data_IF_273905809535
#
_entry.id   IF_273905809535
#
_cell.length_a   1.000
_cell.length_b   1.000
_cell.length_c   1.000
_cell.angle_alpha   90.00
_cell.angle_beta   90.00
_cell.angle_gamma   90.00
#
_symmetry.space_group_name_H-M   'P 1'
#
loop_
_entity.id
_entity.type
_entity.pdbx_description
1 polymer ?
#
# COMPACT_ATOMS: atom_id res chain seq x y z
N UNK A 1 -54.72 27.62 40.52
CA UNK A 1 -55.80 28.37 39.77
C UNK A 1 -55.37 27.88 38.88
N UNK A 2 -55.89 27.40 37.45
CA UNK A 2 -56.03 27.35 36.32
C UNK A 2 -55.64 29.04 35.46
N UNK A 3 -55.62 29.23 34.31
CA UNK A 3 -55.69 29.20 33.22
C UNK A 3 -55.03 29.58 32.04
N UNK A 4 -54.55 30.28 31.21
CA UNK A 4 -54.53 29.81 29.57
C UNK A 4 -53.81 31.05 28.91
N UNK A 5 -52.63 30.46 27.84
CA UNK A 5 -52.96 31.16 26.96
C UNK A 5 -51.93 31.08 25.35
N UNK A 6 -52.08 29.91 24.66
CA UNK A 6 -51.86 29.49 23.54
C UNK A 6 -51.95 30.85 22.01
N UNK A 7 -51.08 31.16 21.29
CA UNK A 7 -50.99 30.22 20.00
C UNK A 7 -49.83 32.26 19.45
N UNK A 8 -48.64 31.58 18.11
CA UNK A 8 -48.76 30.63 17.60
C UNK A 8 -46.88 30.33 16.73
N UNK A 9 -47.07 29.40 15.96
CA UNK A 9 -45.37 29.19 15.15
C UNK A 9 -45.13 30.18 14.26
N UNK A 10 -43.73 30.29 13.66
CA UNK A 10 -43.33 29.55 12.65
C UNK A 10 -42.08 29.20 12.47
N UNK A 11 -41.46 28.12 11.74
CA UNK A 11 -40.52 27.80 11.91
C UNK A 11 -39.45 27.54 10.91
N UNK A 12 -38.01 27.86 10.73
CA UNK A 12 -37.02 27.80 9.79
C UNK A 12 -36.05 27.27 10.07
N UNK A 13 -36.07 25.74 10.24
CA UNK A 13 -34.77 24.89 10.12
C UNK A 13 -33.78 24.76 9.03
N UNK A 14 -32.81 24.96 8.87
CA UNK A 14 -31.78 25.13 8.22
C UNK A 14 -30.96 23.72 8.49
N UNK A 15 -31.68 22.90 8.21
CA UNK A 15 -30.97 21.21 7.96
C UNK A 15 -29.62 21.24 7.74
N UNK A 16 -28.80 20.55 8.90
CA UNK A 16 -27.07 20.33 8.04
C UNK A 16 -27.37 19.42 8.45
N UNK A 17 -27.06 18.20 7.28
CA UNK A 17 -26.79 17.44 6.84
C UNK A 17 -25.71 16.61 7.89
N UNK A 18 -26.04 15.87 8.87
CA UNK A 18 -24.89 15.57 9.81
C UNK A 18 -24.78 13.98 8.69
N UNK A 19 -23.33 13.97 8.13
CA UNK A 19 -22.78 13.16 7.13
C UNK A 19 -22.20 12.07 8.66
N UNK A 20 -22.97 10.87 8.51
CA UNK A 20 -22.63 9.84 9.38
C UNK A 20 -22.00 8.96 8.83
N UNK A 21 -20.84 8.79 9.64
CA UNK A 21 -19.63 7.84 9.10
C UNK A 21 -20.28 6.51 8.60
N UNK A 22 -19.36 5.81 7.46
CA UNK A 22 -19.96 4.45 7.13
C UNK A 22 -18.76 3.50 8.55
N UNK A 23 -19.12 2.72 8.74
CA UNK A 23 -18.86 1.75 9.19
C UNK A 23 -17.83 0.55 8.38
N UNK A 24 -16.92 1.10 8.58
CA UNK A 24 -15.42 -0.16 8.14
C UNK A 24 -14.92 -1.18 9.20
N UNK A 25 -15.37 -2.56 9.31
CA UNK A 25 -14.27 -3.42 10.56
C UNK A 25 -13.40 -3.84 9.31
N UNK A 26 -12.59 -4.12 10.50
CA UNK A 26 -10.53 -4.65 9.81
C UNK A 26 -11.03 -5.70 10.76
N UNK A 27 -10.71 -6.96 10.29
CA UNK A 27 -9.84 -8.35 10.76
C UNK A 27 -8.90 -9.21 10.33
N UNK A 28 -8.06 -9.31 10.52
CA UNK A 28 -7.09 -10.15 10.15
C UNK A 28 -7.29 -11.57 9.53
N UNK A 29 -7.38 -11.77 8.00
CA UNK A 29 -7.48 -12.56 7.39
C UNK A 29 -8.39 -12.48 6.37
N UNK A 30 -8.07 -12.99 5.36
CA UNK A 30 -8.68 -12.64 3.96
C UNK A 30 -10.20 -11.73 3.43
N UNK A 31 -9.83 -10.57 2.86
CA UNK A 31 -11.12 -9.87 2.30
C UNK A 31 -11.76 -10.83 1.29
N UNK A 32 -13.01 -10.81 2.12
CA UNK A 32 -14.06 -10.18 1.32
C UNK A 32 -14.80 -9.19 1.78
N UNK A 33 -15.32 -8.11 0.94
CA UNK A 33 -15.34 -6.87 1.42
C UNK A 33 -17.35 -7.18 0.81
N UNK A 34 -17.65 -7.34 1.81
CA UNK A 34 -19.32 -7.50 1.59
C UNK A 34 -20.06 -5.90 2.26
N UNK A 35 -20.44 -5.09 1.45
CA UNK A 35 -21.09 -3.78 1.62
C UNK A 35 -22.37 -4.22 1.77
N UNK A 36 -22.72 -3.89 3.21
CA UNK A 36 -23.78 -4.05 3.94
C UNK A 36 -24.51 -3.23 4.07
N UNK A 37 -25.52 -2.89 3.24
CA UNK A 37 -26.61 -1.28 2.82
C UNK A 37 -27.60 -1.39 4.29
N UNK A 38 -26.99 -0.36 4.88
CA UNK A 38 -27.85 -0.12 6.65
C UNK A 38 -29.36 0.37 6.00
N UNK A 39 -30.35 -0.82 6.33
CA UNK A 39 -31.71 -0.49 6.29
C UNK A 39 -32.08 -2.20 6.08
N UNK A 40 -31.64 -3.47 6.02
CA UNK A 40 -32.16 -4.58 5.88
C UNK A 40 -32.39 -5.49 7.01
N UNK A 41 -33.05 -5.22 8.02
CA UNK A 41 -32.71 -6.00 9.24
C UNK A 41 -32.69 -7.55 9.39
N UNK A 42 -31.58 -7.64 8.62
CA UNK A 42 -31.14 -9.36 8.91
C UNK A 42 -29.80 -9.16 10.73
N UNK A 43 -31.09 -9.82 11.57
CA UNK A 43 -29.90 -10.34 12.62
C UNK A 43 -28.52 -11.36 12.50
N UNK A 44 -27.72 -10.81 12.60
CA UNK A 44 -26.75 -11.88 13.01
C UNK A 44 -27.21 -12.29 14.12
N UNK A 45 -27.05 -13.48 14.62
CA UNK A 45 -26.94 -14.10 15.88
C UNK A 45 -25.66 -14.53 16.29
N UNK A 46 -25.16 -13.91 17.52
CA UNK A 46 -24.05 -14.56 18.29
C UNK A 46 -24.40 -14.88 19.44
N UNK A 47 -24.78 -16.35 19.81
CA UNK A 47 -24.20 -16.89 20.66
C UNK A 47 -23.36 -16.59 21.60
N UNK A 48 -22.91 -16.43 22.71
CA UNK A 48 -22.05 -16.12 23.69
C UNK A 48 -22.12 -14.96 24.78
N UNK A 49 -22.29 -14.89 25.58
CA UNK A 49 -22.65 -13.88 27.09
C UNK A 49 -21.26 -12.99 27.35
N UNK A 50 -22.31 -12.05 27.16
CA UNK A 50 -22.32 -10.77 28.07
C UNK A 50 -21.01 -10.26 28.08
N UNK A 51 -20.53 -9.50 27.15
CA UNK A 51 -19.44 -8.24 27.44
C UNK A 51 -19.82 -6.53 27.18
N UNK A 52 -19.63 -5.88 28.68
CA UNK A 52 -20.09 -5.05 28.69
C UNK A 52 -19.61 -3.58 27.53
N UNK A 53 -20.65 -3.46 27.55
CA UNK A 53 -20.11 -2.00 26.17
C UNK A 53 -20.07 -0.77 26.89
N UNK A 54 -18.54 -0.63 26.66
CA UNK A 54 -17.97 0.40 26.53
C UNK A 54 -16.71 0.67 25.67
N UNK A 55 -17.15 1.02 24.82
CA UNK A 55 -15.77 1.43 23.86
C UNK A 55 -15.93 2.90 23.77
N UNK A 56 -14.50 3.31 23.94
CA UNK A 56 -14.27 5.04 24.01
C UNK A 56 -15.03 5.11 22.52
N UNK A 57 -15.49 5.92 22.65
CA UNK A 57 -15.99 7.02 21.13
C UNK A 57 -15.25 8.37 20.69
N UNK A 58 -13.87 8.06 20.90
CA UNK A 58 -12.75 8.72 20.16
C UNK A 58 -12.52 8.22 19.10
N UNK A 59 -13.30 8.11 18.05
CA UNK A 59 -12.65 8.48 16.48
C UNK A 59 -11.54 9.27 16.89
N UNK A 60 -10.17 8.66 17.10
CA UNK A 60 -9.02 9.07 16.87
C UNK A 60 -8.68 9.97 15.28
N UNK A 61 -9.28 11.29 15.25
CA UNK A 61 -8.98 11.93 14.32
C UNK A 61 -7.27 12.08 14.50
N UNK A 62 -6.72 11.49 13.79
CA UNK A 62 -4.87 11.69 13.38
C UNK A 62 -5.05 13.10 13.47
N UNK A 63 -4.07 13.48 14.52
CA UNK A 63 -3.73 15.16 14.80
C UNK A 63 -2.97 15.36 13.39
N UNK A 64 -3.85 16.49 13.35
CA UNK A 64 -2.87 17.12 11.76
C UNK A 64 -1.24 16.76 11.34
N UNK A 65 -0.72 15.96 11.16
CA UNK A 65 0.86 16.16 10.42
C UNK A 65 1.03 16.66 9.75
N UNK A 66 1.86 17.96 10.41
CA UNK A 66 2.15 18.99 9.15
C UNK A 66 3.30 18.61 8.52
N UNK A 67 2.87 18.04 7.19
CA UNK A 67 3.97 17.93 6.37
C UNK A 67 4.73 18.92 5.67
N UNK A 68 6.39 18.58 5.83
CA UNK A 68 6.74 19.92 5.38
C UNK A 68 6.87 19.81 3.66
N UNK A 69 7.12 20.79 2.97
CA UNK A 69 6.63 21.35 1.45
C UNK A 69 6.91 20.33 0.65
N UNK A 70 7.72 19.78 0.60
CA UNK A 70 8.74 18.06 0.38
C UNK A 70 7.31 17.13 0.04
N UNK A 71 7.16 16.82 1.68
CA UNK A 71 6.30 15.87 2.04
C UNK A 71 4.57 16.18 1.32
N UNK A 72 3.62 17.24 1.24
CA UNK A 72 3.34 18.51 0.56
C UNK A 72 3.02 17.43 -0.61
N UNK A 73 3.84 18.26 -1.86
CA UNK A 73 4.24 18.12 -2.89
C UNK A 73 3.38 16.51 -3.49
N UNK A 74 4.82 15.53 -2.81
CA UNK A 74 4.60 14.13 -3.13
C UNK A 74 3.79 13.75 -2.93
N UNK A 75 2.91 13.55 -1.85
CA UNK A 75 1.49 13.60 -1.08
C UNK A 75 0.55 13.72 -2.24
N UNK A 76 0.56 15.70 -2.37
CA UNK A 76 -0.42 15.64 -3.98
C UNK A 76 -0.18 14.92 -5.10
N UNK A 77 0.82 15.02 -5.29
CA UNK A 77 1.53 13.94 -6.54
C UNK A 77 0.80 12.69 -6.81
N UNK A 78 0.92 12.16 -5.85
CA UNK A 78 0.39 10.74 -5.39
C UNK A 78 -1.10 10.52 -5.32
N UNK A 79 -1.64 11.35 -4.86
CA UNK A 79 -3.66 11.50 -4.52
C UNK A 79 -3.96 11.62 -6.08
N UNK A 80 -3.11 12.68 -6.91
CA UNK A 80 -3.90 12.97 -8.38
C UNK A 80 -3.87 11.61 -9.35
N UNK A 81 -2.75 10.57 -9.10
CA UNK A 81 -2.61 9.47 -9.53
C UNK A 81 -3.21 7.65 -8.93
N UNK A 82 -3.57 8.25 -7.50
CA UNK A 82 -3.99 7.53 -6.53
C UNK A 82 -4.00 7.37 -5.43
N UNK A 83 -5.07 7.42 -5.02
CA UNK A 83 -5.43 7.76 -3.60
C UNK A 83 -4.71 7.30 -2.20
N UNK A 84 -5.16 5.75 -3.05
CA UNK A 84 -4.49 4.52 -2.29
C UNK A 84 -3.14 4.99 -1.72
N UNK A 85 -1.92 5.17 -2.53
CA UNK A 85 -0.31 5.31 -2.43
C UNK A 85 -0.33 6.68 -1.59
N UNK A 86 -1.42 7.58 -1.90
CA UNK A 86 -1.00 8.91 -1.28
C UNK A 86 -1.44 8.64 0.58
N UNK A 87 -2.47 7.29 0.48
CA UNK A 87 -2.92 7.39 2.19
C UNK A 87 -1.92 6.22 2.43
N UNK A 88 -0.63 5.53 1.91
CA UNK A 88 -0.04 4.38 2.46
C UNK A 88 1.19 5.67 2.73
N UNK A 89 1.75 6.36 1.90
CA UNK A 89 2.83 7.38 2.23
C UNK A 89 2.67 8.30 3.49
N UNK A 90 0.82 9.21 3.58
CA UNK A 90 1.00 9.90 4.02
C UNK A 90 0.55 8.96 5.96
N UNK A 91 0.35 8.24 5.29
CA UNK A 91 0.01 6.88 7.28
C UNK A 91 1.49 6.48 7.74
N UNK A 92 2.46 6.33 6.50
CA UNK A 92 3.72 6.25 7.23
C UNK A 92 4.90 7.32 7.56
N UNK A 93 4.48 8.68 7.13
CA UNK A 93 4.75 9.81 7.80
C UNK A 93 4.29 9.89 9.12
N UNK A 94 2.96 9.80 9.43
CA UNK A 94 2.58 9.93 10.21
C UNK A 94 2.96 9.26 11.67
N UNK A 95 3.16 8.03 11.38
CA UNK A 95 3.68 6.55 12.15
C UNK A 95 5.31 7.29 12.43
N UNK A 96 5.88 7.91 11.50
CA UNK A 96 7.43 8.42 11.69
C UNK A 96 7.16 9.52 12.88
N UNK A 97 6.66 10.69 12.64
CA UNK A 97 6.09 11.63 13.69
C UNK A 97 5.56 11.52 14.61
N UNK A 98 4.86 10.61 14.98
CA UNK A 98 4.52 10.15 15.78
C UNK A 98 5.00 9.64 17.02
N UNK A 99 5.30 10.34 18.15
CA UNK A 99 5.93 9.58 19.44
C UNK A 99 5.87 8.14 19.32
N UNK A 100 6.70 7.57 19.21
CA UNK A 100 6.90 5.53 19.84
C UNK A 100 6.36 5.74 21.47
N UNK A 101 5.28 4.50 20.92
CA UNK A 101 4.65 3.74 22.30
C UNK A 101 5.49 3.04 22.82
N UNK A 102 6.07 3.16 24.13
CA UNK A 102 7.07 2.36 24.42
C UNK A 102 6.18 1.12 24.70
N UNK A 103 7.32 -0.07 24.03
CA UNK A 103 6.75 -1.22 23.79
C UNK A 103 6.63 -1.93 22.46
N UNK A 104 6.06 -0.54 21.58
CA UNK A 104 5.14 -0.71 20.28
C UNK A 104 6.05 -0.09 19.49
N UNK A 105 7.14 0.01 19.38
CA UNK A 105 8.24 0.98 18.38
C UNK A 105 8.64 -0.36 17.10
N UNK A 106 8.53 -1.68 17.45
CA UNK A 106 8.92 -2.73 16.50
C UNK A 106 7.64 -2.84 15.71
N UNK A 107 6.02 -2.90 16.33
CA UNK A 107 5.32 -2.41 15.10
C UNK A 107 5.28 -1.29 14.42
N UNK A 108 5.82 -0.21 15.30
CA UNK A 108 5.50 1.12 14.55
C UNK A 108 6.81 0.75 13.34
N UNK A 109 7.50 0.52 13.53
CA UNK A 109 8.74 0.33 12.14
C UNK A 109 8.28 -0.58 10.95
N UNK A 110 7.58 -1.67 11.60
CA UNK A 110 7.26 -2.56 10.36
C UNK A 110 5.91 -2.10 9.68
N UNK A 111 5.00 -1.36 10.79
CA UNK A 111 3.98 -0.18 9.80
C UNK A 111 4.56 0.29 8.65
N UNK A 112 5.29 1.82 9.58
CA UNK A 112 6.05 2.22 8.58
C UNK A 112 6.91 2.02 6.90
N UNK A 113 7.62 0.87 7.71
CA UNK A 113 8.04 -0.49 6.46
C UNK A 113 7.08 -0.58 5.58
N UNK A 114 6.35 -1.27 5.96
CA UNK A 114 5.33 -2.18 5.15
C UNK A 114 4.08 -0.88 4.02
N UNK A 115 4.26 0.48 4.65
CA UNK A 115 3.19 0.78 4.11
C UNK A 115 4.00 1.69 2.87
N UNK A 116 5.62 2.10 2.99
CA UNK A 116 6.66 2.66 1.66
C UNK A 116 7.14 1.29 0.90
N UNK A 117 7.26 0.22 1.63
CA UNK A 117 6.92 -1.00 0.84
C UNK A 117 6.39 -1.24 -0.88
N UNK A 118 5.00 -1.58 0.04
CA UNK A 118 3.92 -0.95 -0.95
C UNK A 118 3.88 0.15 -1.55
N UNK A 119 4.07 1.36 -1.20
CA UNK A 119 4.18 2.30 -1.93
C UNK A 119 5.05 1.80 -3.12
N UNK A 120 6.70 1.60 -2.80
CA UNK A 120 7.38 1.16 -3.89
C UNK A 120 6.87 0.00 -4.94
N UNK A 121 6.09 -0.77 -4.66
CA UNK A 121 5.93 -1.66 -5.03
C UNK A 121 4.74 -1.33 -6.55
N UNK A 122 3.97 -0.60 -5.66
CA UNK A 122 2.84 -0.14 -6.87
C UNK A 122 3.38 1.42 -7.44
N UNK A 123 4.18 1.56 -7.20
CA UNK A 123 4.82 3.32 -8.03
C UNK A 123 4.78 3.32 -9.33
N UNK A 124 5.66 1.86 -10.11
CA UNK A 124 5.46 1.40 -11.33
C UNK A 124 4.59 1.45 -11.98
N UNK A 125 3.19 1.09 -11.68
CA UNK A 125 1.81 0.98 -11.90
C UNK A 125 1.05 1.97 -12.21
N UNK A 126 1.39 3.60 -11.62
CA UNK A 126 0.92 4.67 -11.53
C UNK A 126 1.88 5.48 -12.33
N UNK A 127 3.18 5.26 -12.29
CA UNK A 127 4.00 6.56 -12.79
C UNK A 127 4.42 5.90 -14.56
N UNK A 128 4.46 4.39 -15.19
CA UNK A 128 4.82 4.02 -16.56
C UNK A 128 3.58 3.70 -17.10
N UNK A 129 3.48 4.36 -18.49
CA UNK A 129 2.86 3.98 -19.38
C UNK A 129 2.62 2.64 -19.62
N UNK A 130 3.57 1.91 -19.83
CA UNK A 130 3.23 0.24 -19.60
C UNK A 130 4.61 0.01 -19.20
N UNK A 131 3.66 -1.66 -18.66
CA UNK A 131 3.92 -2.44 -17.32
C UNK A 131 4.23 -3.36 -17.77
N UNK A 132 5.49 -4.58 -17.57
CA UNK A 132 5.76 -5.63 -18.04
C UNK A 132 4.84 -6.57 -16.64
N UNK A 133 3.36 -7.25 -17.56
CA UNK A 133 2.90 -8.01 -17.12
C UNK A 133 3.26 -9.06 -15.80
N UNK A 134 2.38 -9.23 -14.58
CA UNK A 134 2.71 -10.64 -13.81
C UNK A 134 2.56 -11.72 -14.73
N UNK A 135 3.49 -12.72 -14.73
CA UNK A 135 3.91 -14.20 -14.66
C UNK A 135 2.34 -14.63 -14.45
N UNK A 136 1.43 -15.38 -15.06
CA UNK A 136 -0.03 -16.25 -14.01
C UNK A 136 0.59 -17.77 -14.82
N UNK A 137 0.57 -18.20 -13.99
CA UNK A 137 0.77 -17.89 -12.40
C UNK A 137 1.78 -17.85 -11.90
N UNK A 138 1.81 -16.74 -10.97
CA UNK A 138 3.13 -16.32 -10.10
C UNK A 138 4.40 -17.89 -9.33
N UNK A 139 5.26 -16.94 -9.32
CA UNK A 139 6.11 -18.12 -8.88
C UNK A 139 5.52 -18.41 -6.95
N UNK A 140 5.01 -17.83 -6.42
CA UNK A 140 4.08 -18.23 -5.03
C UNK A 140 3.21 -18.40 -5.52
N UNK A 141 2.32 -18.78 -6.74
CA UNK A 141 1.15 -19.62 -6.68
C UNK A 141 1.64 -21.12 -6.76
N UNK A 142 2.49 -21.32 -7.84
CA UNK A 142 3.17 -22.14 -8.00
C UNK A 142 4.18 -23.24 -6.83
N UNK A 143 4.61 -22.14 -5.51
CA UNK A 143 5.08 -22.86 -4.49
C UNK A 143 4.05 -23.32 -3.60
N UNK A 144 2.93 -22.61 -3.46
CA UNK A 144 1.79 -23.25 -2.61
C UNK A 144 1.39 -24.15 -3.27
N UNK A 145 1.63 -24.93 -4.15
CA UNK A 145 1.19 -26.27 -5.08
C UNK A 145 2.38 -27.14 -4.66
N UNK A 146 3.48 -27.11 -4.00
CA UNK A 146 4.29 -28.16 -3.97
C UNK A 146 4.43 -28.99 -2.52
N UNK A 147 3.87 -28.25 -1.52
CA UNK A 147 3.28 -29.27 -0.39
C UNK A 147 2.50 -30.57 -0.59
N UNK A 148 1.19 -29.86 -1.47
CA UNK A 148 0.30 -31.78 -2.00
C UNK A 148 0.83 -32.47 -2.80
N UNK A 149 1.67 -31.84 -3.87
CA UNK A 149 2.88 -32.54 -4.90
C UNK A 149 3.43 -33.52 -4.49
N UNK A 150 4.16 -32.85 -3.27
CA UNK A 150 5.23 -33.63 -2.35
C UNK A 150 4.94 -34.69 -1.84
N UNK A 151 3.24 -34.22 -1.21
CA UNK A 151 2.80 -35.67 -0.43
C UNK A 151 2.11 -36.53 -1.43
N UNK A 152 2.02 -36.71 -2.59
CA UNK A 152 1.29 -37.55 -3.63
C UNK A 152 2.72 -38.15 -3.58
N UNK A 153 3.52 -38.28 -3.72
CA UNK A 153 5.13 -38.73 -3.29
C UNK A 153 5.87 -39.27 -2.15
N UNK A 154 5.38 -39.89 -1.73
CA UNK A 154 5.83 -40.40 0.34
C UNK A 154 7.35 -40.45 0.23
N UNK A 155 7.89 -41.20 -0.80
CA UNK A 155 9.06 -42.04 -1.12
C UNK A 155 10.12 -41.27 -1.61
N UNK A 156 9.81 -39.82 -1.95
CA UNK A 156 10.89 -38.88 -2.22
C UNK A 156 11.33 -38.38 -0.98
N UNK A 157 12.73 -39.07 -0.90
CA UNK A 157 13.33 -37.83 0.40
C UNK A 157 14.02 -36.79 -0.50
N UNK A 158 14.15 -35.55 -0.14
CA UNK A 158 15.15 -34.59 -1.05
C UNK A 158 16.03 -34.14 -0.19
N UNK A 159 16.27 -34.96 1.01
CA UNK A 159 17.38 -34.61 2.10
C UNK A 159 18.34 -35.28 2.13
N UNK A 160 17.89 -36.54 1.25
CA UNK A 160 19.02 -37.92 1.48
C UNK A 160 20.56 -37.40 0.47
N UNK A 161 21.49 -37.59 1.29
CA UNK A 161 22.91 -37.50 0.92
C UNK A 161 23.35 -38.30 -0.13
N UNK A 162 22.72 -37.75 -0.88
CA UNK A 162 23.62 -38.37 -1.98
C UNK A 162 23.31 -37.51 -3.10
N UNK A 163 24.52 -37.45 -4.37
CA UNK A 163 25.12 -36.68 -5.50
C UNK A 163 23.93 -36.33 -6.76
N UNK A 164 22.86 -37.93 -6.79
CA UNK A 164 21.88 -38.00 -7.70
C UNK A 164 20.83 -38.26 -6.68
N UNK A 165 19.46 -37.58 -6.95
CA UNK A 165 18.17 -38.03 -6.04
C UNK A 165 17.35 -38.23 -7.51
N UNK A 166 16.49 -39.33 -7.73
CA UNK A 166 15.61 -39.49 -8.57
C UNK A 166 14.42 -39.15 -8.12
N UNK A 167 13.87 -38.12 -9.02
CA UNK A 167 12.80 -37.18 -8.66
C UNK A 167 11.97 -37.62 -9.71
N UNK A 168 10.70 -38.04 -9.63
CA UNK A 168 9.50 -37.84 -10.02
C UNK A 168 9.52 -36.93 -11.33
N UNK A 169 8.62 -37.43 -12.26
CA UNK A 169 8.97 -36.29 -13.65
C UNK A 169 7.43 -35.15 -12.90
N UNK A 170 6.43 -35.15 -12.57
CA UNK A 170 5.96 -34.44 -12.11
C UNK A 170 6.52 -33.04 -11.37
N UNK A 171 7.15 -33.66 -10.33
CA UNK A 171 8.16 -32.70 -9.31
C UNK A 171 8.90 -32.30 -10.15
N UNK A 172 10.09 -33.07 -11.11
CA UNK A 172 10.74 -32.40 -11.76
C UNK A 172 10.21 -31.29 -12.63
N UNK A 173 9.03 -31.18 -13.27
CA UNK A 173 8.48 -30.38 -14.25
C UNK A 173 7.78 -29.11 -12.98
N UNK A 174 6.91 -29.37 -12.33
CA UNK A 174 6.95 -28.24 -10.88
C UNK A 174 8.10 -27.25 -10.60
N UNK A 175 8.99 -27.81 -10.73
CA UNK A 175 10.32 -27.35 -9.89
C UNK A 175 11.13 -26.29 -11.27
N UNK A 176 11.22 -26.70 -12.11
CA UNK A 176 11.40 -26.26 -13.75
C UNK A 176 10.46 -25.24 -14.03
N UNK A 177 9.10 -24.98 -13.33
CA UNK A 177 8.30 -23.99 -14.16
C UNK A 177 8.66 -22.92 -12.51
N UNK A 178 8.59 -23.78 -11.75
CA UNK A 178 8.71 -22.54 -10.50
C UNK A 178 10.14 -21.92 -10.77
N UNK A 179 11.22 -22.29 -11.10
CA UNK A 179 12.16 -21.45 -11.20
C UNK A 179 12.62 -20.65 -12.43
N UNK A 180 12.04 -21.25 -13.57
CA UNK A 180 11.72 -20.56 -14.80
C UNK A 180 10.72 -19.16 -14.44
N UNK A 181 9.37 -19.14 -13.91
CA UNK A 181 8.57 -18.43 -13.25
C UNK A 181 8.98 -17.20 -11.96
N UNK A 182 10.04 -18.05 -11.15
CA UNK A 182 10.74 -16.79 -10.81
C UNK A 182 11.63 -16.10 -11.35
N UNK A 183 12.55 -16.55 -11.98
CA UNK A 183 13.97 -15.65 -13.32
C UNK A 183 12.97 -14.45 -13.72
N UNK A 184 11.79 -15.14 -14.40
CA UNK A 184 11.02 -14.17 -14.55
C UNK A 184 10.75 -13.09 -14.05
N UNK A 185 10.19 -13.17 -13.02
CA UNK A 185 9.31 -12.44 -11.70
C UNK A 185 10.84 -11.33 -11.49
N UNK A 186 11.82 -12.18 -11.22
CA UNK A 186 12.96 -11.16 -11.15
C UNK A 186 13.53 -9.80 -12.00
N UNK A 187 13.51 -10.66 -13.08
CA UNK A 187 13.88 -9.85 -14.48
C UNK A 187 12.67 -8.91 -15.06
N UNK A 188 11.61 -9.59 -14.24
CA UNK A 188 10.22 -7.87 -14.38
C UNK A 188 10.59 -7.18 -13.29
N UNK A 189 10.83 -7.10 -12.32
CA UNK A 189 11.19 -6.13 -11.12
C UNK A 189 12.00 -5.56 -11.09
N UNK A 190 12.84 -6.16 -12.01
CA UNK A 190 14.68 -5.48 -12.32
C UNK A 190 13.95 -4.29 -13.54
N UNK A 191 13.59 -5.11 -14.73
CA UNK A 191 13.36 -3.78 -15.62
C UNK A 191 12.20 -3.03 -15.39
N UNK A 192 11.11 -3.02 -14.90
CA UNK A 192 10.05 -2.34 -14.36
C UNK A 192 10.78 -1.39 -13.11
N UNK A 193 11.49 -1.41 -12.99
CA UNK A 193 12.54 -0.39 -11.95
C UNK A 193 13.46 -0.02 -12.45
N UNK A 194 14.37 0.35 -13.43
CA UNK A 194 14.98 0.83 -14.25
C UNK A 194 13.87 1.66 -15.32
N UNK A 195 13.11 1.06 -15.65
CA UNK A 195 11.88 1.66 -16.44
C UNK A 195 11.55 3.37 -15.38
N UNK A 196 11.26 2.61 -14.35
CA UNK A 196 11.19 3.83 -13.59
C UNK A 196 11.94 4.98 -13.59
N UNK A 197 13.09 4.53 -12.87
CA UNK A 197 14.28 5.14 -12.51
C UNK A 197 14.67 5.98 -13.82
N UNK A 198 15.12 5.51 -15.16
CA UNK A 198 15.42 6.30 -16.22
C UNK A 198 15.15 6.23 -17.36
N UNK A 199 13.63 5.75 -16.99
CA UNK A 199 12.41 5.75 -18.62
C UNK A 199 13.13 4.43 -19.81
N UNK A 200 13.75 3.21 -19.07
CA UNK A 200 14.62 2.54 -19.66
C UNK A 200 14.68 1.30 -19.24
N UNK A 201 13.95 0.54 -19.87
CA UNK A 201 13.74 -1.15 -18.87
C UNK A 201 15.53 -1.49 -19.48
N UNK A 202 16.29 -1.34 -20.30
CA UNK A 202 17.69 -1.96 -20.33
C UNK A 202 18.97 -0.94 -19.73
N UNK A 203 18.12 -0.18 -19.15
CA UNK A 203 19.42 0.85 -18.37
C UNK A 203 20.05 0.07 -17.53
N UNK A 204 21.37 0.32 -17.34
CA UNK A 204 22.37 -0.16 -16.52
C UNK A 204 22.42 1.06 -15.44
N UNK A 205 21.53 1.32 -14.51
CA UNK A 205 21.60 2.73 -13.90
C UNK A 205 22.23 2.80 -12.59
N UNK A 206 23.26 3.41 -12.02
CA UNK A 206 23.84 3.17 -10.99
C UNK A 206 22.54 2.89 -9.47
N UNK A 207 21.79 4.09 -9.53
CA UNK A 207 20.32 4.10 -8.74
C UNK A 207 19.58 3.00 -8.36
N UNK A 208 19.49 2.07 -9.70
CA UNK A 208 19.01 0.88 -9.52
C UNK A 208 19.37 -0.12 -8.20
N UNK A 209 20.77 0.11 -7.65
CA UNK A 209 21.18 -0.31 -7.14
C UNK A 209 21.27 0.44 -5.63
N UNK A 210 20.66 1.15 -5.30
CA UNK A 210 20.48 2.72 -4.22
C UNK A 210 18.98 2.02 -3.98
N UNK A 211 18.30 1.78 -5.57
CA UNK A 211 16.65 1.58 -5.12
C UNK A 211 16.44 0.12 -4.82
N UNK A 212 16.91 -0.67 -5.24
CA UNK A 212 16.89 -2.10 -4.70
C UNK A 212 17.60 -2.45 -3.12
N UNK A 213 18.56 -1.78 -3.00
CA UNK A 213 18.77 -1.17 -1.41
C UNK A 213 17.95 -1.06 -0.62
N UNK A 214 17.50 0.33 -0.76
CA UNK A 214 16.23 0.35 -0.22
C UNK A 214 14.62 -0.34 0.05
N UNK A 215 14.68 -0.89 -1.26
CA UNK A 215 13.16 -1.80 -0.84
C UNK A 215 13.63 -2.93 -0.25
N UNK A 216 15.11 -3.28 -0.31
CA UNK A 216 15.44 -3.95 1.03
C UNK A 216 15.82 -4.26 2.10
N UNK A 217 16.04 -2.86 2.03
CA UNK A 217 15.52 -2.41 3.58
C UNK A 217 13.79 -2.28 4.56
N UNK A 218 13.18 -2.06 3.41
CA UNK A 218 12.03 -2.29 3.96
C UNK A 218 11.12 -3.44 4.02
N UNK A 219 11.62 -4.08 2.90
CA UNK A 219 11.20 -5.75 3.25
C UNK A 219 11.96 -6.40 4.46
N UNK A 220 13.12 -6.26 4.74
CA UNK A 220 13.42 -6.62 6.08
C UNK A 220 12.94 -6.11 7.25
N UNK A 221 12.23 -5.43 7.37
CA UNK A 221 11.22 -4.49 8.53
C UNK A 221 9.63 -4.56 8.10
N UNK A 222 9.19 -4.84 7.33
CA UNK A 222 7.82 -5.12 7.14
C UNK A 222 6.91 -6.25 7.67
N UNK A 223 7.78 -6.89 7.93
CA UNK A 223 7.57 -7.52 8.88
C UNK A 223 8.42 -8.59 10.13
N UNK A 224 6.67 -8.46 11.18
CA UNK A 224 7.38 -8.86 11.97
C UNK A 224 8.26 -9.98 12.63
N UNK A 225 9.48 -9.77 13.27
CA UNK A 225 10.96 -11.11 12.84
C UNK A 225 9.98 -12.08 14.17
N UNK A 226 10.03 -13.10 13.53
CA UNK A 226 9.22 -14.38 13.99
C UNK A 226 10.29 -14.86 15.32
N UNK A 227 11.54 -14.59 15.18
CA UNK A 227 12.67 -14.76 16.14
C UNK A 227 12.87 -13.72 16.53
N UNK A 228 12.60 -13.77 18.05
CA UNK A 228 12.59 -12.93 18.74
C UNK A 228 14.16 -12.38 19.40
N UNK A 229 15.16 -13.73 19.33
CA UNK A 229 16.31 -14.11 20.27
C UNK A 229 17.35 -13.21 18.99
N UNK A 230 16.76 -13.01 18.26
CA UNK A 230 17.79 -11.94 16.97
C UNK A 230 17.19 -10.18 17.25
N UNK A 231 17.86 -10.16 18.33
CA UNK A 231 18.12 -8.49 18.80
C UNK A 231 18.92 -7.51 17.98
N UNK A 232 18.45 -7.89 16.79
CA UNK A 232 18.68 -6.62 15.93
C UNK A 232 18.27 -5.19 16.46
N UNK A 233 19.16 -4.38 16.51
CA UNK A 233 18.82 -2.49 16.95
C UNK A 233 17.44 -1.83 15.92
N UNK A 234 16.65 -1.91 16.24
CA UNK A 234 15.19 -1.25 15.60
C UNK A 234 15.97 0.02 14.60
N UNK A 235 15.77 0.20 13.50
CA UNK A 235 16.30 2.02 12.75
C UNK A 235 15.68 2.76 13.46
N UNK A 236 16.39 3.57 13.35
CA UNK A 236 16.43 4.67 13.88
C UNK A 236 15.15 5.79 13.04
N UNK A 237 14.77 7.00 13.61
CA UNK A 237 13.73 7.61 12.79
C UNK A 237 14.17 8.13 11.43
N UNK A 238 15.79 8.59 11.45
CA UNK A 238 16.78 9.47 11.16
C UNK A 238 17.05 8.12 9.54
N UNK A 239 17.21 7.08 9.94
CA UNK A 239 17.00 6.00 8.84
C UNK A 239 16.12 5.47 7.87
N UNK A 240 15.06 5.73 8.70
CA UNK A 240 13.82 5.94 8.36
C UNK A 240 13.53 6.83 7.19
N UNK A 241 13.53 8.22 7.52
CA UNK A 241 13.60 9.28 7.12
C UNK A 241 14.33 9.40 5.90
N UNK A 242 15.89 9.12 5.62
CA UNK A 242 16.60 8.91 5.11
C UNK A 242 16.49 7.81 3.82
N UNK A 243 15.40 6.78 3.75
CA UNK A 243 15.38 5.80 3.38
C UNK A 243 14.11 6.29 2.49
N UNK A 244 12.91 7.23 3.28
CA UNK A 244 11.86 7.57 2.28
C UNK A 244 12.08 8.16 1.46
N UNK A 245 13.20 9.27 1.88
CA UNK A 245 13.95 10.32 0.56
C UNK A 245 14.33 9.84 -0.83
N UNK A 246 14.65 8.88 -0.44
CA UNK A 246 15.29 8.08 -1.88
C UNK A 246 14.09 7.59 -2.50
N UNK A 247 13.01 7.39 -1.91
CA UNK A 247 11.78 7.49 -2.27
C UNK A 247 10.85 8.26 -3.07
N UNK A 248 10.96 8.96 -2.33
CA UNK A 248 10.54 11.23 -2.87
C UNK A 248 11.52 11.48 -3.86
N UNK A 249 12.41 11.44 -3.71
CA UNK A 249 13.06 11.73 -5.11
C UNK A 249 12.79 11.08 -6.32
N UNK A 250 13.10 10.07 -6.09
CA UNK A 250 12.09 9.35 -7.73
C UNK A 250 10.73 9.51 -8.17
N UNK A 251 10.21 9.98 -7.11
CA UNK A 251 8.66 10.18 -7.51
C UNK A 251 8.70 11.75 -7.76
N UNK A 252 9.25 12.63 -7.23
CA UNK A 252 9.66 14.07 -7.80
C UNK A 252 10.27 13.90 -8.79
N UNK A 253 11.09 13.78 -9.27
CA UNK A 253 11.77 13.60 -10.86
C UNK A 253 11.00 13.07 -11.95
N UNK A 254 10.03 12.01 -11.32
CA UNK A 254 8.90 11.56 -12.68
C UNK A 254 7.85 12.33 -12.82
N UNK A 255 7.53 13.07 -11.17
CA UNK A 255 6.04 13.96 -11.38
C UNK A 255 6.06 15.21 -12.14
N UNK A 256 8.04 15.48 -12.14
CA UNK A 256 8.19 17.07 -12.50
C UNK A 256 8.15 16.70 -13.79
N UNK A 257 8.40 15.73 -14.76
CA UNK A 257 8.13 15.75 -16.35
C UNK A 257 6.30 15.47 -16.50
N UNK A 258 5.96 15.05 -15.56
CA UNK A 258 4.16 15.00 -15.65
C UNK A 258 3.79 16.55 -15.53
N UNK A 259 4.05 17.29 -14.26
CA UNK A 259 3.34 18.22 -14.50
C UNK A 259 3.88 19.36 -14.85
N UNK A 260 4.75 19.73 -15.65
CA UNK A 260 5.20 20.14 -17.13
C UNK A 260 4.42 19.95 -17.80
N UNK A 261 4.32 18.61 -18.21
CA UNK A 261 3.35 18.22 -19.69
C UNK A 261 2.17 19.15 -19.39
N UNK A 262 1.59 18.75 -17.86
CA UNK A 262 0.28 19.10 -17.62
C UNK A 262 -0.19 20.54 -17.86
N UNK A 263 1.21 21.34 -17.01
CA UNK A 263 1.29 22.66 -16.99
C UNK A 263 1.19 23.39 -18.93
N UNK A 264 2.05 22.70 -19.86
CA UNK A 264 2.05 22.92 -21.50
C UNK A 264 0.63 23.05 -21.68
N UNK A 265 -0.08 21.31 -21.46
CA UNK A 265 -1.58 21.07 -22.29
C UNK A 265 -2.58 22.21 -21.60
N UNK A 266 -2.52 22.50 -20.38
CA UNK A 266 -3.35 24.09 -19.50
C UNK A 266 -2.86 25.46 -20.41
N UNK A 267 -2.25 25.41 -20.08
CA UNK A 267 -1.71 26.90 -21.12
C UNK A 267 -1.85 26.61 -22.27
N UNK A 268 -1.68 25.93 -23.19
CA UNK A 268 -2.33 25.32 -24.52
C UNK A 268 -4.02 25.79 -24.77
N UNK A 269 -4.04 25.36 -23.35
CA UNK A 269 -5.85 25.36 -23.99
C UNK A 269 -6.51 26.69 -23.18
N UNK A 270 -6.07 27.26 -22.63
CA UNK A 270 -6.19 28.32 -22.29
C UNK A 270 -6.30 29.66 -22.97
N UNK A 271 -4.96 29.79 -23.76
CA UNK A 271 -4.90 30.28 -24.94
C UNK A 271 -5.62 29.79 -26.29
N UNK A 272 -6.19 28.64 -26.47
CA UNK A 272 -7.35 28.56 -27.67
C UNK A 272 -8.81 28.83 -27.16
N UNK A 273 -8.88 29.07 -25.40
CA UNK A 273 -10.32 29.72 -25.20
C UNK A 273 -9.76 30.92 -24.95
N UNK A 274 -8.88 31.78 -24.96
CA UNK A 274 -8.97 33.00 -24.73
C UNK A 274 -9.10 33.67 -26.61
N UNK A 275 -8.38 32.95 -27.63
CA UNK A 275 -8.39 33.47 -28.88
C UNK A 275 -10.00 33.38 -29.46
N UNK A 276 -10.87 32.08 -28.67
CA UNK A 276 -12.06 32.07 -29.08
C UNK A 276 -12.96 33.09 -28.60
N UNK A 277 -12.61 33.73 -27.35
CA UNK A 277 -13.70 35.06 -26.53
C UNK A 277 -13.43 36.35 -27.59
N UNK A 278 -12.22 36.79 -28.25
CA UNK A 278 -11.93 37.91 -28.95
C UNK A 278 -12.84 37.86 -30.47
N UNK A 279 -13.73 36.66 -30.49
CA UNK A 279 -14.09 36.53 -32.37
C UNK A 279 -15.50 36.97 -31.89
N UNK A 280 -16.24 36.67 -30.90
CA UNK A 280 -17.65 37.11 -30.17
C UNK A 280 -18.22 38.13 -30.15
#
# INVERSE_FOLDING_TARGET
>A
MAVAGTVGAVREDIGVAAVQPERIFVCAGRLRVIAARAGTGIPVMWAGEHVATHLPRDVVMLEPTTLDERQERVAKCLEERGSRLAGMYRSALHLLRGKPEVGFEVARVSMICHCIRELMINLPVLILDKLEPRPDPSSGSLTRKLPRLLAEHPDLDLSADQDILPVPRAVAQAFDSLIKTAAKEDGRNTRNAAALLAGDETAKVPVLKQWNATYGFFVSWAHLDRDSENHRDLPSDEDLLTKIRIVEDVIEVRAGVFFENVRTVRDLLDDINYTGEERS
#
